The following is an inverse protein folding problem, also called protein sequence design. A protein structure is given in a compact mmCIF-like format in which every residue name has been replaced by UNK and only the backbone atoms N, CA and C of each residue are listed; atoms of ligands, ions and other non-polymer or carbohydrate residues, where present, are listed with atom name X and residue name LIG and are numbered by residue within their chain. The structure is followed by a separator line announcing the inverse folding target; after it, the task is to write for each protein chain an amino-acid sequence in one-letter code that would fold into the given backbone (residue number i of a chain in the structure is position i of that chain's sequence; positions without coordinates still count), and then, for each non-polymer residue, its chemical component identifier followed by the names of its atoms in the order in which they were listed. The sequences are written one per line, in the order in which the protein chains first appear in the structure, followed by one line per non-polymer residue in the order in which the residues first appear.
data_IF_124122415160
#
_entry.id   IF_124122415160
#
_cell.length_a   1.000
_cell.length_b   1.000
_cell.length_c   1.000
_cell.angle_alpha   90.00
_cell.angle_beta   90.00
_cell.angle_gamma   90.00
#
_symmetry.space_group_name_H-M   'P 1'
#
loop_
_entity.id
_entity.type
_entity.pdbx_description
1 polymer ?
#
# COMPACT_ATOMS: atom_id res chain seq x y z
N UNK A 1 10.77 2.95 -40.45
CA UNK A 1 11.62 3.16 -39.77
C UNK A 1 11.25 2.38 -38.23
N UNK A 2 12.30 1.70 -37.91
CA UNK A 2 12.24 0.83 -36.66
C UNK A 2 12.06 1.80 -35.78
N UNK A 3 11.09 1.06 -34.55
CA UNK A 3 10.75 2.00 -33.29
C UNK A 3 11.76 1.94 -32.55
N UNK A 4 13.24 1.56 -32.77
CA UNK A 4 14.73 2.05 -31.95
C UNK A 4 15.25 2.77 -32.19
N UNK A 5 15.14 3.08 -33.60
CA UNK A 5 15.25 4.23 -34.72
C UNK A 5 14.53 5.52 -34.36
N UNK A 6 13.43 5.41 -34.46
CA UNK A 6 12.52 6.75 -33.51
C UNK A 6 12.34 6.86 -32.22
N UNK A 7 12.89 6.11 -31.77
CA UNK A 7 12.98 6.65 -30.30
C UNK A 7 14.57 7.23 -30.39
N UNK A 8 15.63 6.87 -30.96
CA UNK A 8 16.73 7.63 -31.09
C UNK A 8 16.72 9.16 -31.39
N UNK A 9 16.25 9.18 -32.84
CA UNK A 9 15.73 10.39 -32.98
C UNK A 9 15.05 11.44 -32.31
N UNK A 10 13.64 10.88 -31.06
CA UNK A 10 13.17 11.09 -30.64
C UNK A 10 13.66 12.03 -29.41
N UNK A 11 14.81 10.88 -28.77
CA UNK A 11 15.87 11.38 -27.85
C UNK A 11 16.94 12.77 -28.11
N UNK A 12 17.29 12.23 -29.08
CA UNK A 12 18.19 13.28 -29.32
C UNK A 12 18.11 14.11 -30.37
N UNK A 13 17.46 14.54 -30.99
CA UNK A 13 17.21 15.45 -32.16
C UNK A 13 16.03 15.57 -31.70
N UNK A 14 14.75 15.30 -31.51
CA UNK A 14 13.11 15.59 -31.51
C UNK A 14 12.57 16.16 -29.99
N UNK A 15 13.47 16.02 -28.91
CA UNK A 15 13.17 16.40 -27.90
C UNK A 15 14.19 17.19 -27.68
N UNK A 16 13.58 18.28 -26.38
CA UNK A 16 14.65 18.95 -25.07
C UNK A 16 15.24 17.81 -24.13
N UNK A 17 14.98 16.89 -24.88
CA UNK A 17 16.35 16.09 -23.93
C UNK A 17 17.51 16.36 -23.03
N UNK A 18 18.39 16.58 -24.54
CA UNK A 18 19.75 16.52 -24.06
C UNK A 18 20.04 17.92 -23.37
N UNK A 19 19.24 18.86 -23.75
CA UNK A 19 19.37 20.37 -22.34
C UNK A 19 18.39 20.20 -21.36
N UNK A 20 17.40 19.25 -21.08
CA UNK A 20 17.17 19.08 -19.82
C UNK A 20 17.67 19.62 -18.75
N UNK A 21 17.56 20.09 -17.97
CA UNK A 21 17.94 21.13 -17.10
C UNK A 21 18.61 19.88 -15.96
N UNK A 22 17.37 18.95 -15.40
CA UNK A 22 17.57 18.18 -14.61
C UNK A 22 18.18 16.88 -14.72
N UNK A 23 18.64 16.37 -15.84
CA UNK A 23 19.35 15.46 -17.29
C UNK A 23 20.31 14.64 -15.89
N UNK A 24 21.50 15.66 -15.55
CA UNK A 24 22.37 15.51 -15.14
C UNK A 24 22.19 14.42 -13.36
N UNK A 25 20.71 14.81 -12.62
CA UNK A 25 20.38 14.09 -11.80
C UNK A 25 19.53 12.98 -11.52
N UNK A 26 18.62 13.26 -12.56
CA UNK A 26 17.18 13.01 -12.79
C UNK A 26 16.89 11.54 -12.01
N UNK A 27 18.28 10.65 -12.57
CA UNK A 27 18.07 9.41 -11.69
C UNK A 27 18.45 9.62 -10.14
N UNK A 28 18.50 10.23 -9.22
CA UNK A 28 18.57 10.19 -8.20
C UNK A 28 17.81 11.31 -7.61
N UNK A 29 16.76 12.52 -7.93
CA UNK A 29 16.43 13.02 -7.83
C UNK A 29 15.85 14.60 -9.31
N UNK A 30 14.07 14.09 -8.85
CA UNK A 30 13.75 15.48 -9.82
C UNK A 30 13.03 16.14 -9.09
N UNK A 31 12.78 17.56 -9.36
CA UNK A 31 12.09 19.09 -7.99
C UNK A 31 11.28 20.01 -9.49
N UNK A 32 10.16 19.77 -9.04
CA UNK A 32 9.30 20.85 -10.03
C UNK A 32 8.54 21.77 -9.03
N UNK A 33 9.07 22.71 -8.54
CA UNK A 33 8.38 23.68 -7.23
C UNK A 33 7.02 24.48 -7.33
N UNK A 34 6.81 24.70 -8.89
CA UNK A 34 5.47 25.18 -9.60
C UNK A 34 4.47 24.18 -9.22
N UNK A 35 4.48 23.15 -8.84
CA UNK A 35 3.37 22.09 -8.99
C UNK A 35 3.25 22.07 -7.55
N UNK A 36 3.74 22.97 -6.23
CA UNK A 36 3.48 22.70 -5.08
C UNK A 36 2.06 23.41 -4.93
N UNK A 37 1.01 22.67 -4.38
CA UNK A 37 -0.27 22.93 -3.71
C UNK A 37 -0.32 22.87 -2.24
N UNK A 38 -1.73 23.25 -1.33
CA UNK A 38 -2.28 23.01 -0.33
C UNK A 38 -1.68 21.66 0.53
N UNK A 39 -2.32 20.28 -0.57
CA UNK A 39 -2.42 19.36 -0.37
C UNK A 39 -1.58 18.25 -1.21
N UNK A 40 -0.74 18.08 -0.80
CA UNK A 40 0.23 16.89 -1.02
C UNK A 40 0.29 15.69 -0.93
N UNK A 41 0.71 14.58 -1.69
CA UNK A 41 1.04 13.58 -1.31
C UNK A 41 2.45 12.75 -1.53
N UNK A 42 2.81 11.98 -0.79
CA UNK A 42 3.75 11.62 -0.57
C UNK A 42 3.48 9.84 -0.82
N UNK A 43 4.40 8.86 -1.51
CA UNK A 43 4.20 7.10 -1.85
C UNK A 43 5.27 6.94 -2.21
N UNK A 44 5.66 5.67 -2.24
CA UNK A 44 6.86 4.98 -3.00
C UNK A 44 6.34 4.15 -4.08
N UNK A 45 7.07 4.41 -4.83
CA UNK A 45 6.57 3.06 -6.29
C UNK A 45 8.27 2.78 -6.86
N UNK A 46 7.60 1.66 -7.00
CA UNK A 46 9.21 0.35 -7.51
C UNK A 46 8.55 0.27 -9.12
N UNK A 47 8.91 0.84 -9.77
CA UNK A 47 9.46 0.48 -11.28
C UNK A 47 9.82 -0.30 -11.99
N UNK A 48 10.86 -0.67 -12.16
CA UNK A 48 11.33 -2.29 -12.26
C UNK A 48 13.08 -2.67 -12.20
N UNK A 49 13.56 -3.58 -11.95
CA UNK A 49 14.97 -4.13 -11.62
C UNK A 49 14.99 -3.58 -10.36
N UNK A 50 14.16 -3.08 -8.70
CA UNK A 50 14.67 -2.71 -7.54
C UNK A 50 14.34 -1.21 -7.96
N UNK A 51 14.27 -0.51 -9.13
CA UNK A 51 14.06 0.78 -9.32
C UNK A 51 12.87 1.24 -8.29
N UNK A 52 13.30 1.93 -6.68
CA UNK A 52 12.30 2.14 -5.95
C UNK A 52 12.41 3.99 -5.39
N UNK A 53 11.47 4.85 -5.84
CA UNK A 53 11.29 6.12 -6.36
C UNK A 53 10.06 6.44 -4.66
N UNK A 54 10.77 7.43 -4.01
CA UNK A 54 9.83 8.19 -3.40
C UNK A 54 8.91 9.60 -4.20
N UNK A 55 7.63 9.11 -4.28
CA UNK A 55 7.24 10.51 -5.11
C UNK A 55 6.44 11.55 -4.23
N UNK A 56 6.68 12.82 -4.41
CA UNK A 56 5.90 13.90 -3.79
C UNK A 56 4.74 14.42 -5.01
N UNK A 57 3.49 14.08 -5.03
CA UNK A 57 2.71 14.62 -5.45
C UNK A 57 1.44 15.91 -5.12
N UNK A 58 1.30 16.76 -6.01
CA UNK A 58 0.67 17.67 -5.72
C UNK A 58 -0.99 17.03 -6.26
N UNK A 59 -1.75 16.78 -4.95
CA UNK A 59 -3.01 16.23 -5.20
C UNK A 59 -4.22 16.70 -6.31
N UNK A 60 -4.08 17.98 -6.00
CA UNK A 60 -4.73 18.92 -6.85
C UNK A 60 -5.09 18.92 -8.86
N UNK A 61 -3.76 18.22 -9.13
CA UNK A 61 -3.62 17.85 -10.42
C UNK A 61 -4.26 16.32 -11.08
N UNK A 62 -4.35 15.56 -9.86
CA UNK A 62 -5.30 14.37 -9.84
C UNK A 62 -5.14 13.36 -11.43
N UNK A 63 -2.90 13.00 -11.19
CA UNK A 63 -2.69 12.61 -12.13
C UNK A 63 -2.46 13.03 -13.77
N UNK A 64 -2.62 13.87 -13.50
CA UNK A 64 -2.41 15.26 -14.86
C UNK A 64 -1.04 15.75 -14.91
N UNK A 65 -0.66 16.62 -16.17
CA UNK A 65 0.61 17.68 -15.37
C UNK A 65 0.35 18.57 -14.87
N UNK A 66 1.57 18.28 -13.89
CA UNK A 66 1.51 19.28 -13.20
C UNK A 66 0.90 18.55 -11.62
N UNK A 67 0.93 17.13 -11.89
CA UNK A 67 1.15 15.72 -10.45
C UNK A 67 2.34 16.00 -9.69
N UNK A 68 3.48 15.54 -10.45
CA UNK A 68 4.76 15.76 -9.76
C UNK A 68 5.06 16.92 -9.11
N UNK A 69 5.37 16.95 -8.09
CA UNK A 69 6.39 17.84 -7.68
C UNK A 69 7.81 17.32 -7.42
N UNK A 70 8.17 16.03 -6.70
CA UNK A 70 9.68 15.76 -7.19
C UNK A 70 9.60 14.25 -7.25
N UNK A 71 10.73 13.98 -7.62
CA UNK A 71 10.92 12.07 -7.64
C UNK A 71 12.26 11.67 -6.35
N UNK A 72 12.50 11.11 -5.96
CA UNK A 72 13.69 10.87 -5.21
C UNK A 72 14.07 9.44 -5.04
N UNK A 73 14.99 8.95 -5.40
CA UNK A 73 15.57 7.22 -5.22
C UNK A 73 15.85 6.85 -4.13
N UNK A 74 14.86 5.77 -3.66
CA UNK A 74 14.70 5.11 -2.51
C UNK A 74 14.06 5.62 -1.47
N UNK A 75 14.31 5.79 -0.24
CA UNK A 75 13.20 5.70 1.01
C UNK A 75 13.55 6.89 1.85
N UNK A 76 15.20 6.67 2.15
CA UNK A 76 15.59 6.95 3.29
C UNK A 76 15.38 8.92 3.48
N UNK A 77 15.29 9.18 4.65
CA UNK A 77 14.41 9.88 4.98
C UNK A 77 15.24 11.40 4.89
N UNK A 78 16.71 11.07 5.09
CA UNK A 78 17.61 12.47 5.10
C UNK A 78 17.93 12.67 3.33
N UNK A 79 17.64 11.71 2.41
CA UNK A 79 17.59 11.91 1.35
C UNK A 79 16.41 12.93 0.35
N UNK A 80 15.12 12.59 0.81
CA UNK A 80 14.16 13.22 1.02
C UNK A 80 14.09 14.67 1.28
N UNK A 81 14.94 14.65 2.98
CA UNK A 81 15.02 15.86 3.24
C UNK A 81 15.76 16.95 2.59
N UNK A 82 16.95 16.28 2.22
CA UNK A 82 18.09 17.07 1.19
C UNK A 82 17.31 17.97 -0.26
N UNK A 83 16.07 16.88 -0.70
CA UNK A 83 15.76 17.18 -2.49
C UNK A 83 14.47 18.27 -2.03
N UNK A 84 13.78 18.07 -0.69
CA UNK A 84 12.56 18.62 0.07
C UNK A 84 12.87 20.21 0.49
N UNK A 85 13.84 20.16 0.82
CA UNK A 85 14.78 21.58 1.50
C UNK A 85 15.10 22.59 0.63
N UNK A 86 15.15 22.12 -0.70
CA UNK A 86 15.72 23.35 -1.60
C UNK A 86 14.42 23.64 -2.38
N UNK A 87 13.05 23.31 -1.89
CA UNK A 87 11.68 24.12 -1.70
C UNK A 87 12.57 25.15 -1.05
N UNK A 88 11.53 27.06 -1.71
CA UNK A 88 11.84 27.87 -1.09
C UNK A 88 11.04 27.39 -0.03
N UNK A 89 11.00 28.26 1.48
CA UNK A 89 10.45 28.08 2.59
C UNK A 89 8.82 28.83 2.18
N UNK A 90 8.96 29.41 1.84
CA UNK A 90 7.49 30.60 1.70
C UNK A 90 6.49 29.57 0.67
N UNK A 91 7.04 28.71 -0.04
CA UNK A 91 6.40 27.97 -0.77
C UNK A 91 6.16 26.41 0.01
N UNK A 92 7.29 25.54 0.80
CA UNK A 92 6.89 25.08 2.06
C UNK A 92 5.76 25.62 2.86
N UNK A 93 5.72 26.68 3.31
CA UNK A 93 5.10 27.00 4.28
C UNK A 93 3.32 26.93 3.88
N UNK A 94 2.73 27.18 2.42
CA UNK A 94 1.92 26.98 2.08
C UNK A 94 1.32 25.33 2.20
N UNK A 95 1.93 24.35 2.13
CA UNK A 95 1.14 23.48 2.31
C UNK A 95 0.58 23.01 3.65
N UNK A 96 -0.76 22.32 3.43
CA UNK A 96 -1.37 22.88 4.64
C UNK A 96 -1.64 20.86 5.13
N UNK A 97 -1.52 20.37 4.33
CA UNK A 97 -2.12 18.90 4.31
C UNK A 97 -0.94 17.86 3.10
N UNK A 98 -0.56 16.57 4.05
CA UNK A 98 0.25 15.97 3.16
C UNK A 98 -0.28 14.47 3.45
N UNK A 99 -1.01 13.85 2.64
CA UNK A 99 -1.38 11.82 3.13
C UNK A 99 0.00 11.49 2.72
N UNK A 100 0.20 10.28 3.72
CA UNK A 100 0.90 9.47 3.52
C UNK A 100 0.82 8.16 4.41
N UNK A 101 1.74 7.49 4.08
CA UNK A 101 1.75 5.51 5.24
C UNK A 101 1.95 6.07 6.26
N UNK A 102 2.26 5.00 6.55
CA UNK A 102 2.99 5.03 8.60
C UNK A 102 4.20 4.66 7.90
N UNK A 103 4.92 4.84 7.21
CA UNK A 103 6.36 4.91 7.44
C UNK A 103 7.24 6.13 7.85
N UNK A 104 7.96 5.72 9.05
CA UNK A 104 8.88 6.78 9.48
C UNK A 104 9.23 7.45 9.29
N UNK A 105 10.24 7.17 8.26
CA UNK A 105 11.52 8.24 7.08
C UNK A 105 10.08 8.72 6.38
N UNK A 106 9.44 8.47 5.49
CA UNK A 106 8.28 9.87 5.58
C UNK A 106 7.93 10.77 6.33
N UNK A 107 7.02 10.37 7.59
CA UNK A 107 6.80 11.31 8.51
C UNK A 107 7.54 11.68 9.18
N UNK A 108 9.10 11.92 9.23
CA UNK A 108 10.28 12.46 9.35
C UNK A 108 10.34 13.78 8.64
N UNK A 109 10.71 12.96 7.22
CA UNK A 109 11.07 14.01 5.87
C UNK A 109 9.80 15.50 6.12
N UNK A 110 8.68 14.66 6.25
CA UNK A 110 7.32 15.71 6.20
C UNK A 110 7.42 16.95 7.41
N UNK A 111 7.79 16.32 8.69
CA UNK A 111 7.68 17.07 9.54
C UNK A 111 8.63 18.08 10.05
N UNK A 112 9.86 17.81 9.11
CA UNK A 112 11.29 18.44 8.48
C UNK A 112 10.59 19.70 8.26
N UNK A 113 10.16 19.13 6.49
CA UNK A 113 10.41 19.71 5.23
C UNK A 113 8.79 20.63 5.29
N UNK A 114 7.34 19.73 5.94
CA UNK A 114 6.58 20.88 5.99
C UNK A 114 5.64 21.24 7.49
N UNK A 115 6.54 22.18 8.07
CA UNK A 115 5.82 21.98 9.62
C UNK A 115 4.39 22.68 9.58
N UNK A 116 4.52 23.29 8.39
CA UNK A 116 2.60 23.90 8.87
C UNK A 116 1.57 22.98 8.31
N UNK A 117 2.00 21.86 8.05
CA UNK A 117 1.34 21.03 6.76
C UNK A 117 1.04 19.63 8.13
N UNK A 118 -0.70 19.51 8.60
CA UNK A 118 -1.11 18.56 8.61
C UNK A 118 -0.85 17.00 8.11
N UNK A 119 -0.48 15.98 8.94
CA UNK A 119 0.03 14.56 8.31
C UNK A 119 -1.18 13.86 8.45
N UNK A 120 -1.55 13.32 7.12
CA UNK A 120 -2.68 12.40 7.14
C UNK A 120 -2.27 10.87 7.06
N UNK A 121 -2.82 10.16 7.60
CA UNK A 121 -2.31 8.67 7.45
C UNK A 121 -3.73 8.22 6.52
N UNK A 122 -3.40 7.39 5.51
CA UNK A 122 -4.14 6.92 4.60
C UNK A 122 -4.54 5.67 5.01
N UNK A 123 -6.01 5.88 4.91
CA UNK A 123 -6.85 4.68 5.51
C UNK A 123 -6.81 3.12 4.81
N UNK A 124 -6.21 3.40 3.43
CA UNK A 124 -6.26 2.03 3.04
C UNK A 124 -4.87 1.24 3.57
N UNK A 125 -3.56 2.10 3.96
CA UNK A 125 -2.58 1.45 4.71
C UNK A 125 -2.85 0.81 6.42
N UNK A 126 -3.67 1.74 6.97
CA UNK A 126 -4.55 1.21 7.83
C UNK A 126 -4.85 -0.17 7.93
N UNK A 127 -6.49 0.01 7.28
CA UNK A 127 -6.90 -1.63 6.65
C UNK A 127 -6.29 -2.47 6.28
N UNK A 128 -5.10 -2.20 5.38
CA UNK A 128 -3.94 -3.22 5.24
C UNK A 128 -3.46 -4.13 5.56
N UNK A 129 -3.24 -3.38 6.80
CA UNK A 129 -2.15 -3.93 8.12
C UNK A 129 -3.22 -4.85 8.88
N UNK A 130 -4.55 -4.96 9.10
CA UNK A 130 -5.82 -5.85 9.53
C UNK A 130 -6.12 -6.77 8.29
N UNK A 131 -5.46 -7.00 7.18
CA UNK A 131 -6.07 -7.71 6.42
C UNK A 131 -4.78 -8.74 5.94
N UNK A 132 -3.73 -7.83 6.04
CA UNK A 132 -1.93 -8.72 6.24
C UNK A 132 -2.26 -9.72 7.66
N UNK A 133 -2.87 -9.00 8.99
CA UNK A 133 -2.72 -9.93 9.76
C UNK A 133 -3.97 -10.85 10.13
N UNK A 134 -4.73 -11.21 8.99
CA UNK A 134 -5.49 -11.94 8.81
C UNK A 134 -4.97 -12.95 7.94
N UNK A 135 -4.03 -12.46 6.78
CA UNK A 135 -3.30 -13.02 6.32
C UNK A 135 -1.95 -14.37 6.89
N UNK A 136 -1.92 -13.85 7.93
CA UNK A 136 -0.80 -14.16 8.62
C UNK A 136 -1.22 -15.30 9.38
N UNK A 137 -2.52 -15.30 10.24
CA UNK A 137 -2.92 -16.16 10.92
C UNK A 137 -3.87 -17.06 10.09
N UNK A 138 -4.22 -17.28 8.70
CA UNK A 138 -4.89 -17.92 7.78
C UNK A 138 -3.28 -18.61 7.26
N UNK A 139 -2.47 -18.07 7.39
CA UNK A 139 -1.24 -18.99 6.16
C UNK A 139 -0.51 -20.03 7.69
N UNK A 140 -0.43 -19.08 9.43
CA UNK A 140 0.15 -20.34 10.16
C UNK A 140 -0.91 -21.58 10.20
N UNK A 141 -1.97 -21.06 10.09
CA UNK A 141 -3.17 -22.51 10.21
C UNK A 141 -2.99 -23.15 8.73
N UNK A 142 -2.55 -22.78 8.07
CA UNK A 142 -2.26 -23.70 6.67
C UNK A 142 -1.11 -24.39 7.16
N UNK A 143 -0.11 -24.03 7.83
CA UNK A 143 1.35 -24.58 7.97
C UNK A 143 1.40 -25.76 9.04
N UNK A 144 0.30 -25.31 10.13
CA UNK A 144 -0.15 -26.53 11.29
C UNK A 144 -0.93 -27.57 10.34
N UNK A 145 -1.61 -27.45 9.66
CA UNK A 145 -2.58 -28.56 8.90
C UNK A 145 -1.51 -29.37 7.87
N UNK A 146 -0.45 -28.72 7.01
CA UNK A 146 0.35 -29.27 6.73
C UNK A 146 1.17 -30.30 7.37
N UNK A 147 1.80 -29.40 8.66
CA UNK A 147 2.18 -30.00 9.40
C UNK A 147 2.18 -31.81 9.97
N UNK A 148 0.46 -31.54 10.38
CA UNK A 148 -0.14 -32.39 10.63
C UNK A 148 -0.66 -33.94 9.68
N UNK A 149 -0.92 -33.02 8.57
CA UNK A 149 -0.66 -34.02 7.33
C UNK A 149 0.42 -34.80 7.16
N UNK A 150 1.91 -33.98 7.15
CA UNK A 150 3.03 -35.06 6.95
C UNK A 150 3.18 -36.22 7.92
N UNK A 151 2.26 -35.25 9.55
CA UNK A 151 2.64 -36.96 10.29
C UNK A 151 1.81 -37.90 9.92
N UNK A 152 1.02 -37.43 9.89
CA UNK A 152 -0.38 -38.81 9.37
C UNK A 152 0.27 -39.82 8.07
N UNK A 153 0.67 -39.00 7.05
CA UNK A 153 1.34 -39.80 5.82
C UNK A 153 2.75 -40.39 6.46
N UNK A 154 3.58 -40.16 7.25
CA UNK A 154 4.22 -40.83 8.37
C UNK A 154 4.27 -42.04 8.68
N UNK A 155 2.98 -41.57 9.45
CA UNK A 155 2.41 -42.57 10.20
C UNK A 155 2.07 -44.00 9.15
N UNK A 156 0.99 -43.62 8.76
CA UNK A 156 -0.05 -44.46 7.45
C UNK A 156 1.67 -44.99 7.32
N UNK A 157 2.56 -44.91 6.39
CA UNK A 157 3.35 -45.77 5.82
C UNK A 157 4.59 -46.66 6.60
N UNK A 158 4.44 -46.23 7.87
CA UNK A 158 4.82 -47.43 8.73
C UNK A 158 4.10 -48.43 8.88
N UNK A 159 2.57 -48.07 9.47
CA UNK A 159 1.70 -49.06 9.32
C UNK A 159 1.52 -49.92 8.55
N UNK A 160 2.26 -49.53 6.84
CA UNK A 160 1.98 -49.77 5.46
C UNK A 160 0.46 -49.87 4.83
N UNK A 161 0.13 -48.58 5.50
CA UNK A 161 -1.20 -48.23 4.94
C UNK A 161 -0.93 -46.98 4.03
N UNK A 162 -2.48 -46.53 3.29
CA UNK A 162 -1.93 -45.39 2.45
C UNK A 162 -2.98 -44.16 3.04
N UNK A 163 -2.60 -43.16 3.36
CA UNK A 163 -2.95 -42.00 4.23
C UNK A 163 -4.28 -41.41 3.27
N UNK A 164 -5.33 -41.09 2.96
CA UNK A 164 -6.40 -40.54 2.54
C UNK A 164 -6.66 -39.15 3.57
N UNK A 165 -6.82 -37.77 2.60
CA UNK A 165 -7.16 -36.93 3.55
C UNK A 165 -8.80 -36.50 3.42
N UNK A 166 -8.83 -36.18 4.31
CA UNK A 166 -10.39 -35.49 4.60
C UNK A 166 -10.90 -35.06 3.62
N UNK A 167 -11.48 -34.64 3.06
CA UNK A 167 -12.94 -34.45 1.79
C UNK A 167 -13.73 -33.39 2.34
N UNK A 168 -14.12 -32.59 2.49
CA UNK A 168 -14.87 -31.52 2.83
C UNK A 168 -16.30 -31.78 2.00
N UNK A 169 -17.63 -31.14 2.34
CA UNK A 169 -18.68 -31.04 1.57
C UNK A 169 -18.73 -30.30 -0.05
N UNK A 170 -17.42 -29.49 0.20
CA UNK A 170 -17.33 -28.45 -1.18
C UNK A 170 -16.25 -28.83 -1.99
N UNK A 171 -15.98 -30.55 -1.30
CA UNK A 171 -14.92 -30.93 -2.45
C UNK A 171 -13.43 -30.34 -2.23
N UNK A 172 -13.08 -29.54 -1.19
CA UNK A 172 -11.67 -29.38 -0.28
C UNK A 172 -10.95 -29.85 0.25
N UNK A 173 -9.89 -30.24 0.83
CA UNK A 173 -9.04 -30.40 1.72
C UNK A 173 -9.18 -29.64 2.63
N UNK A 174 -8.30 -29.68 4.28
CA UNK A 174 -8.50 -28.36 4.67
C UNK A 174 -7.00 -27.28 4.45
N UNK A 175 -6.18 -28.09 4.11
CA UNK A 175 -5.05 -27.23 3.06
C UNK A 175 -5.62 -26.73 1.77
N UNK A 176 -6.33 -26.93 1.01
CA UNK A 176 -6.93 -26.62 -0.03
C UNK A 176 -8.00 -25.30 0.52
N UNK A 177 -9.02 -25.47 1.60
CA UNK A 177 -9.58 -24.68 1.52
C UNK A 177 -8.73 -23.32 2.53
N UNK A 178 -7.78 -23.87 3.21
CA UNK A 178 -7.21 -22.38 3.63
C UNK A 178 -6.43 -21.60 2.60
N UNK A 179 -6.02 -22.56 1.43
CA UNK A 179 -5.27 -21.77 -0.10
C UNK A 179 -5.90 -21.38 -0.54
N UNK A 180 -7.31 -22.05 -0.90
CA UNK A 180 -8.53 -21.43 -1.93
C UNK A 180 -8.97 -19.88 -1.33
N UNK A 181 -9.40 -19.94 0.17
CA UNK A 181 -9.86 -18.78 1.02
C UNK A 181 -8.77 -17.29 0.47
N UNK A 182 -7.32 -17.55 0.39
CA UNK A 182 -6.92 -16.18 0.43
C UNK A 182 -7.60 -15.17 0.19
N UNK A 183 -8.08 -14.54 -1.15
CA UNK A 183 -8.73 -13.66 -1.47
C UNK A 183 -9.48 -13.63 -0.95
N UNK A 184 -10.86 -14.52 -0.49
CA UNK A 184 -12.32 -14.01 -0.10
C UNK A 184 -12.09 -13.05 1.30
N UNK A 185 -11.14 -13.46 1.90
CA UNK A 185 -10.87 -12.78 3.40
C UNK A 185 -10.38 -11.00 2.98
N UNK A 186 -10.29 -10.82 1.60
CA UNK A 186 -10.03 -9.24 1.36
C UNK A 186 -11.30 -9.02 1.29
N UNK A 187 -12.38 -9.48 1.15
CA UNK A 187 -13.63 -8.87 0.31
C UNK A 187 -14.36 -8.86 1.69
N UNK A 188 -15.55 -7.80 1.10
CA UNK A 188 -16.60 -8.18 2.16
C UNK A 188 -17.47 -8.67 2.00
N UNK A 189 -18.11 -9.42 2.84
CA UNK A 189 -19.27 -10.56 2.81
C UNK A 189 -20.19 -10.29 1.77
N UNK A 190 -20.65 -9.43 1.59
CA UNK A 190 -21.75 -8.39 0.24
C UNK A 190 -21.07 -8.93 -0.68
N UNK A 191 -20.09 -8.85 -1.60
CA UNK A 191 -19.19 -9.28 -2.73
C UNK A 191 -18.55 -10.51 -3.01
N UNK A 192 -18.86 -11.79 -1.97
CA UNK A 192 -18.77 -13.05 -1.89
C UNK A 192 -19.69 -13.36 -2.96
N UNK A 193 -19.25 -14.32 -3.92
CA UNK A 193 -20.15 -15.43 -5.15
C UNK A 193 -21.02 -16.54 -3.82
N UNK A 194 -21.95 -17.31 -4.47
CA UNK A 194 -21.96 -18.35 -3.31
C UNK A 194 -21.92 -19.63 -2.93
N UNK A 195 -20.87 -19.86 -4.14
CA UNK A 195 -19.14 -20.41 -4.26
C UNK A 195 -18.44 -19.83 -2.63
N UNK A 196 -17.96 -18.88 -2.69
CA UNK A 196 -17.40 -17.83 -1.78
C UNK A 196 -17.94 -18.30 -0.34
N UNK A 197 -19.05 -17.69 -0.70
CA UNK A 197 -19.79 -17.52 0.88
C UNK A 197 -20.16 -19.32 1.48
N UNK A 198 -20.06 -20.02 0.41
CA UNK A 198 -20.00 -21.73 1.47
C UNK A 198 -18.50 -22.03 1.48
N UNK A 199 -17.89 -22.02 1.02
CA UNK A 199 -16.22 -21.77 1.35
C UNK A 199 -15.93 -20.66 2.91
N UNK A 200 -16.58 -19.45 3.21
CA UNK A 200 -15.96 -19.03 4.09
C UNK A 200 -16.82 -20.02 5.20
N UNK A 201 -18.12 -20.17 4.95
CA UNK A 201 -18.61 -20.79 6.23
C UNK A 201 -17.78 -21.92 6.62
N UNK A 202 -17.36 -22.81 5.63
CA UNK A 202 -16.74 -24.17 6.09
C UNK A 202 -15.57 -23.65 6.85
N UNK A 203 -14.61 -22.67 6.39
CA UNK A 203 -13.69 -22.03 6.76
C UNK A 203 -13.63 -21.64 8.54
N UNK A 204 -15.07 -20.80 8.22
CA UNK A 204 -15.02 -20.30 9.66
C UNK A 204 -15.62 -21.23 11.16
N UNK A 205 -16.25 -22.09 10.28
CA UNK A 205 -16.97 -23.30 11.33
C UNK A 205 -15.33 -24.28 11.64
N UNK A 206 -14.70 -24.36 10.96
CA UNK A 206 -13.07 -25.07 11.36
C UNK A 206 -12.28 -24.18 11.53
N UNK A 207 -11.81 -22.94 11.86
CA UNK A 207 -11.09 -21.80 12.31
C UNK A 207 -11.95 -20.53 12.98
N UNK A 208 -12.30 -20.61 14.00
CA UNK A 208 -13.29 -19.50 15.07
C UNK A 208 -12.59 -18.23 15.09
N UNK A 209 -11.26 -18.82 15.57
CA UNK A 209 -10.30 -17.39 15.39
C UNK A 209 -9.94 -16.71 14.14
N UNK A 210 -9.96 -17.65 13.27
CA UNK A 210 -9.97 -16.82 12.24
C UNK A 210 -11.18 -16.10 11.04
N UNK A 211 -11.69 -16.51 11.81
CA UNK A 211 -13.11 -15.89 11.91
C UNK A 211 -13.46 -14.39 12.26
N UNK A 212 -13.12 -14.66 14.06
CA UNK A 212 -12.75 -13.17 14.90
C UNK A 212 -11.56 -12.74 14.20
N UNK A 213 -10.77 -12.93 13.97
CA UNK A 213 -9.48 -11.81 13.09
C UNK A 213 -10.49 -11.54 11.49
N UNK A 214 -10.82 -11.93 10.68
CA UNK A 214 -11.83 -11.63 9.79
C UNK A 214 -12.90 -10.42 9.82
N UNK A 215 -13.81 -10.69 11.22
CA UNK A 215 -14.64 -9.51 12.23
C UNK A 215 -14.06 -8.43 12.40
N UNK A 216 -12.37 -8.31 13.08
CA UNK A 216 -12.14 -7.37 13.77
C UNK A 216 -11.21 -6.48 12.44
N UNK A 217 -11.24 -7.05 11.31
CA UNK A 217 -10.86 -6.43 9.97
C UNK A 217 -11.65 -5.25 9.27
N UNK A 218 -12.85 -6.28 9.53
CA UNK A 218 -14.08 -5.68 8.99
C UNK A 218 -14.55 -4.56 9.70
N UNK A 219 -14.76 -4.64 11.32
CA UNK A 219 -15.09 -3.46 11.73
C UNK A 219 -14.23 -2.31 11.71
N UNK A 220 -12.70 -2.05 11.38
CA UNK A 220 -11.88 -1.41 11.29
C UNK A 220 -11.96 -0.52 10.11
N UNK A 221 -12.55 -1.58 8.93
CA UNK A 221 -13.25 -0.91 7.89
C UNK A 221 -14.06 -0.05 8.36
N UNK A 222 -15.17 -0.73 8.91
CA UNK A 222 -16.43 -0.17 9.36
C UNK A 222 -16.26 1.28 9.96
N UNK A 223 -15.33 1.43 10.82
CA UNK A 223 -15.31 2.78 11.09
C UNK A 223 -14.48 3.88 10.78
N UNK A 224 -14.14 3.70 9.51
CA UNK A 224 -13.32 4.16 8.43
C UNK A 224 -14.59 4.80 7.57
N UNK A 225 -15.52 4.24 7.46
CA UNK A 225 -17.04 4.24 6.58
C UNK A 225 -17.60 5.37 7.55
N UNK A 226 -18.28 4.41 8.66
CA UNK A 226 -19.27 5.19 9.20
C UNK A 226 -19.19 6.02 10.22
N UNK A 227 -18.00 6.36 10.50
CA UNK A 227 -17.83 7.82 11.49
C UNK A 227 -18.04 8.98 10.82
N UNK A 228 -18.63 10.34 11.41
CA UNK A 228 -19.04 11.32 10.67
C UNK A 228 -18.06 12.15 10.99
N UNK A 229 -17.23 12.05 12.36
CA UNK A 229 -16.65 13.13 13.29
C UNK A 229 -15.18 12.28 13.80
N UNK A 230 -14.47 12.80 14.19
CA UNK A 230 -13.19 12.67 14.69
C UNK A 230 -13.08 11.55 15.86
N UNK A 231 -13.55 12.34 17.18
CA UNK A 231 -14.54 12.16 18.23
C UNK A 231 -15.33 11.19 18.26
N UNK A 232 -16.05 10.62 17.40
CA UNK A 232 -16.72 9.54 17.44
C UNK A 232 -15.75 8.27 16.33
N UNK A 233 -14.86 8.35 15.59
CA UNK A 233 -13.98 7.68 15.17
C UNK A 233 -12.86 7.38 16.03
N UNK A 234 -12.50 8.27 17.13
CA UNK A 234 -11.20 8.10 18.39
C UNK A 234 -12.25 6.92 19.05
N UNK A 235 -13.24 7.18 19.42
CA UNK A 235 -14.28 6.55 20.80
C UNK A 235 -14.45 4.57 19.85
N UNK A 236 -14.09 5.23 18.83
CA UNK A 236 -14.70 3.80 18.14
C UNK A 236 -13.36 2.89 17.69
N UNK A 237 -11.89 3.55 17.45
CA UNK A 237 -10.81 2.76 17.60
C UNK A 237 -10.95 2.56 18.99
N UNK A 238 -10.78 3.08 19.98
CA UNK A 238 -10.82 2.59 21.35
C UNK A 238 -11.01 1.63 21.71
N UNK A 239 -12.39 1.23 21.24
CA UNK A 239 -13.27 0.10 21.46
C UNK A 239 -12.96 -1.25 20.64
N UNK A 240 -12.58 -1.14 19.60
CA UNK A 240 -12.02 -1.53 18.58
C UNK A 240 -10.50 -2.27 19.36
N UNK A 241 -10.09 -1.37 19.94
CA UNK A 241 -8.49 -2.07 20.25
C UNK A 241 -8.59 -2.99 21.60
N UNK A 242 -9.93 -2.72 22.64
CA UNK A 242 -10.27 -3.62 23.37
C UNK A 242 -10.90 -4.89 23.09
N UNK A 243 -11.56 -4.64 21.44
CA UNK A 243 -11.98 -5.90 20.81
C UNK A 243 -10.89 -6.62 20.83
N UNK A 244 -9.34 -6.15 20.11
CA UNK A 244 -8.46 -6.82 19.76
C UNK A 244 -7.41 -7.47 20.78
N UNK A 245 -7.99 -6.70 21.64
CA UNK A 245 -7.18 -7.10 23.41
C UNK A 245 -7.99 -8.96 24.22
N UNK A 246 -8.79 -8.21 24.01
CA UNK A 246 -9.99 -9.63 24.47
C UNK A 246 -9.84 -10.51 23.39
N UNK A 247 -9.53 -10.77 21.89
CA UNK A 247 -9.30 -11.71 21.32
C UNK A 247 -8.27 -12.31 21.12
N UNK A 248 -7.00 -11.88 22.05
CA UNK A 248 -5.90 -12.40 21.79
C UNK A 248 -4.96 -12.74 20.67
N UNK A 249 -5.35 -11.96 19.85
CA UNK A 249 -4.67 -12.56 18.36
C UNK A 249 -3.48 -12.01 18.20
N UNK A 250 -2.36 -12.27 18.28
CA UNK A 250 -0.91 -11.37 18.12
C UNK A 250 -0.53 -10.78 16.99
N UNK A 251 -1.11 -11.48 16.07
CA UNK A 251 -0.89 -10.57 14.64
C UNK A 251 -1.68 -9.19 14.79
N UNK A 252 -3.15 -9.45 15.27
CA UNK A 252 -3.88 -8.17 15.38
C UNK A 252 -3.50 -7.21 16.32
N UNK A 253 -2.95 -7.44 17.65
CA UNK A 253 -1.91 -6.50 19.07
C UNK A 253 -1.18 -5.65 18.18
N UNK A 254 -0.11 -6.40 16.90
CA UNK A 254 0.88 -5.92 16.18
C UNK A 254 -0.07 -3.86 15.60
N UNK A 255 -1.26 -4.77 15.09
CA UNK A 255 -2.11 -3.74 14.06
C UNK A 255 -2.98 -2.43 15.21
N UNK A 256 -3.03 -2.76 16.31
CA UNK A 256 -3.61 -2.14 17.34
C UNK A 256 -2.74 -1.13 17.87
N UNK A 257 -1.42 -1.95 18.62
CA UNK A 257 -0.55 -1.41 18.33
C UNK A 257 0.23 0.00 17.67
N UNK A 258 -0.17 -0.43 16.11
CA UNK A 258 0.52 0.80 15.23
C UNK A 258 -0.29 1.84 15.20
N UNK A 259 -1.60 1.52 15.06
CA UNK A 259 -2.65 2.30 15.35
C UNK A 259 -2.56 3.08 16.36
N UNK A 260 -2.43 2.36 17.36
CA UNK A 260 -2.43 3.80 18.59
C UNK A 260 -1.27 4.65 18.49
N UNK A 261 0.13 4.28 18.14
CA UNK A 261 1.23 4.60 17.96
C UNK A 261 0.51 5.87 16.75
N UNK A 262 0.13 5.98 15.95
CA UNK A 262 -0.37 6.77 14.95
C UNK A 262 -1.78 7.60 14.99
N UNK A 263 -2.33 7.28 16.03
CA UNK A 263 -3.86 7.51 16.27
C UNK A 263 -4.16 8.79 15.81
N UNK A 264 -3.45 10.52 16.02
CA UNK A 264 -3.41 11.36 15.77
C UNK A 264 -3.22 11.43 14.39
N UNK A 265 -2.46 11.29 13.77
CA UNK A 265 -2.23 11.06 12.06
C UNK A 265 -3.57 10.39 11.17
N UNK A 266 -4.00 9.48 11.99
CA UNK A 266 -4.83 8.81 11.13
C UNK A 266 -6.08 9.59 11.47
N UNK A 267 -6.45 10.26 12.61
CA UNK A 267 -7.66 10.97 13.10
C UNK A 267 -7.74 12.20 12.01
N UNK A 268 -6.67 12.64 12.16
CA UNK A 268 -6.59 13.26 10.50
C UNK A 268 -7.57 13.10 9.31
N UNK A 269 -7.39 12.18 9.44
CA UNK A 269 -8.87 11.45 7.96
C UNK A 269 -9.92 12.35 8.23
N UNK A 270 -10.51 11.93 9.09
CA UNK A 270 -11.94 12.15 9.16
C UNK A 270 -11.94 13.90 9.41
N UNK A 271 -11.26 14.12 9.08
CA UNK A 271 -11.29 16.52 9.24
C UNK A 271 -12.12 16.20 7.63
N UNK A 272 -11.65 15.53 6.42
CA UNK A 272 -11.99 15.94 4.79
C UNK A 272 -12.15 14.48 4.45
N UNK A 273 -12.19 13.29 4.63
CA UNK A 273 -11.54 11.71 4.18
C UNK A 273 -10.59 12.15 2.91
N UNK A 274 -9.45 12.79 3.46
CA UNK A 274 -8.51 12.71 2.57
C UNK A 274 -7.61 11.45 1.89
N UNK A 275 -7.64 10.84 1.24
CA UNK A 275 -6.85 9.60 1.03
C UNK A 275 -5.52 9.88 -0.12
N UNK A 276 -4.95 8.50 -0.29
CA UNK A 276 -3.82 8.51 -1.01
C UNK A 276 -4.43 8.01 -2.57
N UNK A 277 -5.55 7.92 -2.71
CA UNK A 277 -6.15 7.19 -3.76
C UNK A 277 -5.99 7.76 -5.36
N UNK A 278 -5.83 8.78 -5.11
CA UNK A 278 -5.00 9.15 -6.31
C UNK A 278 -3.76 9.00 -6.90
N UNK A 279 -2.94 9.19 -5.59
CA UNK A 279 -1.25 8.59 -5.33
C UNK A 279 -1.26 7.54 -6.54
N UNK A 280 -2.02 6.46 -5.59
CA UNK A 280 -1.84 5.14 -5.80
C UNK A 280 -2.38 5.16 -7.32
N UNK A 281 -3.62 5.30 -7.78
CA UNK A 281 -3.62 5.09 -8.96
C UNK A 281 -2.78 5.90 -10.23
N UNK A 282 -2.31 7.14 -10.32
CA UNK A 282 -1.10 7.68 -10.55
C UNK A 282 0.37 6.37 -10.26
N UNK A 283 0.53 6.26 -9.52
CA UNK A 283 1.60 4.97 -8.92
C UNK A 283 1.58 4.16 -10.37
N UNK A 284 0.27 3.20 -10.23
CA UNK A 284 -0.40 2.22 -11.36
C UNK A 284 -0.05 2.46 -12.73
N UNK A 285 -0.21 4.35 -13.16
CA UNK A 285 -0.16 4.38 -14.31
C UNK A 285 1.46 4.99 -14.43
N UNK A 286 2.48 5.17 -14.14
CA UNK A 286 3.69 5.00 -13.48
C UNK A 286 4.39 3.74 -14.19
N UNK A 287 3.92 3.05 -13.35
CA UNK A 287 4.06 1.30 -14.01
C UNK A 287 3.70 1.06 -14.94
N UNK A 288 2.91 1.10 -15.57
CA UNK A 288 1.67 0.80 -16.63
C UNK A 288 2.75 1.56 -17.91
N UNK A 289 3.28 2.69 -17.55
CA UNK A 289 3.84 3.63 -18.70
C UNK A 289 5.20 3.22 -18.60
N UNK A 290 6.02 2.59 -17.80
CA UNK A 290 7.02 2.02 -17.81
C UNK A 290 7.36 0.34 -17.99
N UNK A 291 6.08 -0.34 -18.09
CA UNK A 291 6.07 -1.66 -18.65
C UNK A 291 5.90 -1.24 -20.05
N UNK A 292 5.46 -0.28 -20.95
CA UNK A 292 5.86 -0.09 -22.20
C UNK A 292 7.02 0.03 -22.75
N UNK A 293 7.96 0.98 -21.57
CA UNK A 293 9.22 1.15 -22.14
C UNK A 293 10.47 -0.51 -21.81
N UNK A 294 9.29 -1.54 -21.70
CA UNK A 294 10.19 -2.76 -21.18
C UNK A 294 11.14 -2.72 -22.44
N UNK A 295 12.58 -3.15 -22.11
CA UNK A 295 13.72 -3.45 -22.92
C UNK A 295 14.47 -1.93 -23.01
N UNK A 296 14.19 -0.63 -22.33
CA UNK A 296 14.58 0.39 -22.09
C UNK A 296 15.57 0.74 -21.34
N UNK A 297 16.90 0.47 -21.25
CA UNK A 297 17.68 0.74 -20.11
C UNK A 297 17.87 2.23 -19.80
N UNK A 298 17.37 2.78 -20.75
CA UNK A 298 18.26 4.60 -19.83
C UNK A 298 16.82 5.07 -19.27
N UNK A 299 17.18 4.76 -17.89
CA UNK A 299 16.20 4.94 -16.71
C UNK A 299 16.07 6.88 -17.13
N UNK A 300 17.51 7.32 -17.01
CA UNK A 300 17.25 8.93 -17.40
C UNK A 300 16.27 9.71 -17.92
N UNK A 301 16.35 8.93 -19.45
CA UNK A 301 15.41 9.09 -20.57
C UNK A 301 13.72 8.69 -20.06
N UNK A 302 13.87 7.56 -19.56
CA UNK A 302 12.56 7.44 -19.02
C UNK A 302 11.94 8.11 -18.18
N UNK A 303 12.76 8.67 -16.93
CA UNK A 303 12.21 9.53 -16.05
C UNK A 303 11.98 10.77 -17.25
N UNK A 304 12.34 11.56 -17.86
CA UNK A 304 12.48 12.55 -18.70
C UNK A 304 10.79 12.72 -19.41
N UNK A 305 10.69 10.98 -19.98
CA UNK A 305 9.26 11.34 -20.16
C UNK A 305 8.28 11.53 -19.91
N UNK A 306 8.62 11.16 -18.56
CA UNK A 306 7.84 11.04 -17.19
C UNK A 306 7.65 12.41 -16.88
N UNK A 307 8.37 13.09 -16.77
CA UNK A 307 8.33 14.41 -16.13
C UNK A 307 7.40 15.10 -17.14
N UNK A 308 7.93 14.71 -18.39
CA UNK A 308 7.61 15.66 -19.81
C UNK A 308 5.33 15.75 -19.88
N UNK A 309 5.10 14.28 -19.27
CA UNK A 309 3.97 14.26 -19.32
C UNK A 309 3.14 14.39 -17.82
N UNK A 310 3.44 14.62 -16.69
CA UNK A 310 2.93 14.70 -15.75
C UNK A 310 3.73 15.85 -14.26
N UNK A 311 4.83 16.72 -14.98
CA UNK A 311 5.50 18.10 -14.28
C UNK A 311 5.08 18.80 -14.83
#
# INVERSE_FOLDING_TARGET
MDGKQLQDQYKNYLSDFQSWDQKSHAEQWTLFTDNISEKLSIDETSFSNGELYTILSNKAAKGKKGTILATIKGTKAEDIINVLERIPLRLRNKVKEVTMDMAPNMAKAIQRCFRNARRVIDRFHVQKLAYDAVQELRIKYRWEVLDEESYKITQARKQGESYEPEILSNGDTLKQLLARSRHLLFKHPSRWSESQKYRAELLFLRFPLLKRAYDLSLELGNIFHKSKSKEGAFTKLALWHNQVENAGIQSFESVARSIAAHHANILHYFDNKSTNASAESFNAKLKSFRAIFRGVRDTTFFLYRVMKLYA
#
